data_IF_268710420440
#
_entry.id   IF_268710420440
#
_cell.length_a   1.000
_cell.length_b   1.000
_cell.length_c   1.000
_cell.angle_alpha   90.00
_cell.angle_beta   90.00
_cell.angle_gamma   90.00
#
_symmetry.space_group_name_H-M   'P 1'
#
loop_
_entity.id
_entity.type
_entity.pdbx_description
1 polymer ?
#
# COMPACT_ATOMS: atom_id res chain seq x y z
N UNK A 1 12.39 10.56 23.15
CA UNK A 1 11.52 9.71 22.36
C UNK A 1 10.17 9.65 23.67
N UNK A 2 8.74 9.01 23.11
CA UNK A 2 7.82 9.25 23.94
C UNK A 2 8.08 7.85 24.88
N UNK A 3 7.78 8.06 25.95
CA UNK A 3 7.87 6.82 26.97
C UNK A 3 6.50 6.16 26.81
N UNK A 4 6.31 5.68 25.93
CA UNK A 4 5.21 5.07 25.32
C UNK A 4 5.15 3.16 25.69
N UNK A 5 4.09 2.32 26.38
CA UNK A 5 4.51 1.32 26.48
C UNK A 5 4.52 0.10 24.90
N UNK A 6 4.96 -0.98 25.01
CA UNK A 6 4.47 -1.57 24.25
C UNK A 6 3.58 -2.03 23.63
N UNK A 7 2.23 -1.84 24.40
CA UNK A 7 0.87 -1.97 23.99
C UNK A 7 0.36 -0.80 23.00
N UNK A 8 0.98 0.31 23.75
CA UNK A 8 0.11 1.54 22.86
C UNK A 8 1.40 1.63 21.74
N UNK A 9 2.38 1.35 21.43
CA UNK A 9 3.12 1.59 20.02
C UNK A 9 2.40 0.43 19.16
N UNK A 10 1.65 -1.06 19.65
CA UNK A 10 1.62 -1.55 18.78
C UNK A 10 0.21 -1.06 18.44
N UNK A 11 -0.55 -0.73 19.59
CA UNK A 11 -2.00 0.38 18.60
C UNK A 11 -1.83 1.26 17.92
N UNK A 12 -0.52 1.90 18.20
CA UNK A 12 -0.55 2.83 17.04
C UNK A 12 -0.34 2.36 15.75
N UNK A 13 0.23 1.49 15.88
CA UNK A 13 1.16 0.34 14.47
C UNK A 13 -0.61 0.14 13.57
N UNK A 14 -1.34 -0.84 14.30
CA UNK A 14 -2.89 -1.24 14.39
C UNK A 14 -3.70 -0.58 13.98
N UNK A 15 -3.99 0.79 13.95
CA UNK A 15 -4.37 1.83 13.66
C UNK A 15 -3.93 2.62 12.38
N UNK A 16 -2.70 2.74 12.01
CA UNK A 16 -2.48 2.70 10.74
C UNK A 16 -2.93 2.64 9.34
N UNK A 17 -2.73 1.48 9.33
CA UNK A 17 -3.52 0.79 8.04
C UNK A 17 -5.08 1.19 8.17
N UNK A 18 -6.35 1.26 8.93
CA UNK A 18 -7.09 1.85 8.81
C UNK A 18 -7.45 3.26 8.61
N UNK A 19 -6.33 4.22 8.87
CA UNK A 19 -6.46 5.03 8.50
C UNK A 19 -6.03 5.78 6.86
N UNK A 20 -5.10 5.19 6.80
CA UNK A 20 -4.72 5.12 4.93
C UNK A 20 -6.07 4.49 4.32
N UNK A 21 -6.27 3.89 4.80
CA UNK A 21 -7.97 3.20 3.84
C UNK A 21 -9.03 4.16 4.04
N UNK A 22 -9.50 4.65 5.56
CA UNK A 22 -9.93 5.59 5.61
C UNK A 22 -9.66 7.08 4.29
N UNK A 23 -8.67 7.07 4.45
CA UNK A 23 -8.20 8.01 3.62
C UNK A 23 -8.56 7.90 2.07
N UNK A 24 -8.44 6.87 2.14
CA UNK A 24 -8.55 6.64 0.18
C UNK A 24 -9.64 6.20 -0.16
N UNK A 25 -10.30 6.06 0.86
CA UNK A 25 -12.38 6.13 0.40
C UNK A 25 -12.55 7.35 0.51
N UNK A 26 -11.92 8.67 1.40
CA UNK A 26 -12.46 9.76 1.31
C UNK A 26 -11.74 10.28 -0.64
N UNK A 27 -10.69 9.82 -1.32
CA UNK A 27 -10.31 10.62 -2.03
C UNK A 27 -11.01 10.02 -3.27
N UNK A 28 -11.40 8.09 -3.33
CA UNK A 28 -12.33 7.72 -4.35
C UNK A 28 -13.57 8.41 -3.88
N UNK A 29 -14.45 8.52 -2.75
CA UNK A 29 -15.91 9.39 -3.34
C UNK A 29 -15.44 10.68 -3.92
N UNK A 30 -13.85 11.31 -3.86
CA UNK A 30 -14.44 13.19 -4.86
C UNK A 30 -14.18 12.66 -6.05
N UNK A 31 -13.32 11.47 -6.61
CA UNK A 31 -13.33 11.30 -7.91
C UNK A 31 -15.27 10.92 -8.54
N UNK A 32 -15.12 11.81 -9.81
CA UNK A 32 -16.47 11.36 -10.71
C UNK A 32 -16.14 9.76 -10.61
N UNK A 33 -17.83 9.78 -11.59
CA UNK A 33 -18.18 8.23 -11.16
C UNK A 33 -17.14 7.23 -12.34
N UNK A 34 -17.03 7.35 -13.41
CA UNK A 34 -15.72 6.45 -14.20
C UNK A 34 -14.74 6.70 -13.95
N UNK A 35 -14.20 7.52 -13.10
CA UNK A 35 -12.76 7.60 -12.59
C UNK A 35 -12.69 6.73 -11.41
N UNK A 36 -14.05 7.02 -10.53
CA UNK A 36 -13.97 6.56 -8.81
C UNK A 36 -13.97 4.87 -9.45
N UNK A 37 -14.22 4.33 -10.61
CA UNK A 37 -14.96 3.18 -11.13
C UNK A 37 -13.46 2.25 -11.08
N UNK A 38 -12.32 2.69 -12.13
CA UNK A 38 -11.20 2.63 -12.20
C UNK A 38 -10.44 2.57 -11.53
N UNK A 39 -10.62 3.71 -10.55
CA UNK A 39 -9.36 3.83 -9.58
C UNK A 39 -9.80 2.70 -8.08
N UNK A 40 -11.02 2.88 -8.21
CA UNK A 40 -11.56 1.54 -7.01
C UNK A 40 -10.81 0.20 -7.66
N UNK A 41 -11.31 -0.49 -8.92
CA UNK A 41 -11.09 -1.74 -9.65
C UNK A 41 -9.46 -1.53 -9.50
N UNK A 42 -8.70 -0.58 -9.86
CA UNK A 42 -7.59 -1.07 -9.30
C UNK A 42 -6.94 -0.94 -8.35
N UNK A 43 -7.14 -0.31 -7.27
CA UNK A 43 -7.28 -0.50 -5.98
C UNK A 43 -7.51 -1.69 -5.54
N UNK A 44 -8.61 -2.54 -6.00
CA UNK A 44 -8.86 -3.98 -5.16
C UNK A 44 -7.78 -4.93 -5.94
N UNK A 45 -7.44 -4.74 -7.21
CA UNK A 45 -6.14 -5.16 -7.64
C UNK A 45 -4.96 -5.47 -7.06
N UNK A 46 -4.78 -4.17 -6.44
CA UNK A 46 -3.40 -4.00 -5.98
C UNK A 46 -3.40 -4.86 -4.45
N UNK A 47 -4.41 -5.00 -3.67
CA UNK A 47 -5.35 -5.74 -2.78
C UNK A 47 -5.42 -7.51 -2.86
N UNK A 48 -5.41 -7.40 -4.00
CA UNK A 48 -5.69 -8.67 -4.52
C UNK A 48 -4.09 -9.62 -4.78
N UNK A 49 -3.36 -8.48 -5.50
CA UNK A 49 -2.02 -8.52 -5.27
C UNK A 49 -0.92 -9.10 -3.94
N UNK A 50 -1.85 -8.28 -2.94
CA UNK A 50 -0.68 -8.36 -1.47
C UNK A 50 -0.86 -9.81 -1.26
N UNK A 51 -2.45 -10.22 -1.20
CA UNK A 51 -2.67 -11.30 -0.73
C UNK A 51 -2.73 -12.51 -1.59
N UNK A 52 -2.40 -12.33 -2.95
CA UNK A 52 -1.78 -13.53 -3.94
C UNK A 52 -0.57 -13.83 -3.88
N UNK A 53 0.20 -12.42 -3.70
CA UNK A 53 1.72 -12.63 -3.26
C UNK A 53 2.06 -13.43 -1.86
N UNK A 54 1.43 -13.19 -1.00
CA UNK A 54 1.53 -13.70 0.89
C UNK A 54 1.36 -14.73 0.23
N UNK A 55 0.03 -15.42 -0.23
CA UNK A 55 -0.05 -16.79 -0.96
C UNK A 55 0.33 -17.69 -1.51
N UNK A 56 1.09 -17.37 -2.87
CA UNK A 56 2.44 -17.89 -3.43
C UNK A 56 3.73 -17.92 -2.62
N UNK A 57 4.50 -16.81 -1.73
CA UNK A 57 5.61 -16.99 -0.67
C UNK A 57 4.69 -18.52 0.29
N UNK A 58 3.99 -17.93 0.89
CA UNK A 58 3.53 -19.45 1.80
C UNK A 58 3.52 -20.90 0.89
N UNK A 59 3.89 -20.96 -0.16
CA UNK A 59 3.31 -21.86 -0.71
C UNK A 59 4.83 -22.45 -1.87
N UNK A 60 5.18 -20.73 -1.95
CA UNK A 60 6.99 -21.46 -2.64
C UNK A 60 8.14 -21.03 -1.64
N UNK A 61 8.17 -20.56 -0.67
CA UNK A 61 9.01 -20.31 0.63
C UNK A 61 10.27 -19.26 0.15
N UNK A 62 9.86 -18.66 -0.66
CA UNK A 62 10.13 -17.59 -1.36
C UNK A 62 11.21 -16.62 -0.66
N UNK A 63 10.56 -15.93 0.35
CA UNK A 63 11.34 -14.70 1.57
C UNK A 63 12.19 -15.94 2.06
N UNK A 64 11.13 -17.22 3.29
CA UNK A 64 12.07 -17.96 3.76
C UNK A 64 13.37 -18.57 3.24
N UNK A 65 13.82 -18.40 1.81
CA UNK A 65 15.24 -18.76 1.87
C UNK A 65 16.43 -17.83 1.48
N UNK A 66 15.85 -16.80 2.21
CA UNK A 66 16.60 -15.62 2.55
C UNK A 66 16.74 -15.61 3.66
N UNK A 67 16.12 -16.50 4.49
CA UNK A 67 15.66 -16.04 6.15
C UNK A 67 14.85 -15.02 6.66
N UNK A 68 13.75 -14.77 5.52
CA UNK A 68 12.87 -13.06 5.56
C UNK A 68 11.79 -13.88 5.67
N UNK A 69 10.36 -12.84 5.92
CA UNK A 69 9.18 -13.10 5.74
C UNK A 69 8.90 -11.85 5.09
N UNK A 70 7.80 -12.74 4.04
CA UNK A 70 6.98 -11.21 3.35
C UNK A 70 5.80 -10.41 4.52
N UNK A 71 6.46 -9.31 4.12
CA UNK A 71 5.67 -8.06 5.17
C UNK A 71 3.75 -7.74 4.87
N UNK A 72 3.15 -8.71 5.43
CA UNK A 72 1.91 -8.01 5.19
C UNK A 72 1.32 -6.85 5.39
N UNK A 73 1.88 -6.07 6.63
CA UNK A 73 1.68 -5.06 7.25
C UNK A 73 2.24 -4.33 6.08
N UNK A 74 3.56 -4.01 5.71
CA UNK A 74 3.94 -3.15 4.55
C UNK A 74 3.08 -3.18 3.15
N UNK A 75 3.26 -4.76 2.94
CA UNK A 75 2.19 -4.55 1.28
C UNK A 75 0.61 -4.00 1.41
N UNK A 76 0.03 -3.84 2.57
CA UNK A 76 -1.47 -3.37 2.84
C UNK A 76 -1.15 -1.99 2.66
N UNK A 77 0.02 -1.27 3.49
CA UNK A 77 0.09 -0.01 3.69
C UNK A 77 0.56 0.78 2.32
N UNK A 78 1.15 -0.53 1.44
CA UNK A 78 2.55 -0.03 -0.12
C UNK A 78 1.09 0.46 -0.74
N UNK A 79 0.58 -0.34 -0.52
CA UNK A 79 -0.97 -0.15 -1.26
C UNK A 79 -1.35 1.01 -1.72
N UNK A 80 -2.22 1.12 -0.30
CA UNK A 80 -3.00 2.52 0.11
C UNK A 80 -2.44 3.49 0.08
N UNK A 81 -0.45 3.61 0.19
CA UNK A 81 -0.10 4.96 0.13
C UNK A 81 0.41 4.83 -1.42
N UNK A 82 0.45 4.21 -2.28
CA UNK A 82 0.79 4.51 -3.91
C UNK A 82 -0.78 4.98 -4.46
N UNK A 83 -1.91 4.33 -3.99
CA UNK A 83 -3.01 5.25 -4.20
C UNK A 83 -3.52 6.36 -3.67
N UNK A 84 -3.20 6.96 -2.58
CA UNK A 84 -3.15 8.11 -2.11
C UNK A 84 -2.07 9.25 -2.90
N UNK A 85 -0.91 8.81 -3.08
CA UNK A 85 0.43 9.21 -4.15
C UNK A 85 -0.02 9.76 -5.15
N UNK A 86 -0.67 9.08 -5.73
CA UNK A 86 -1.28 9.07 -7.43
C UNK A 86 -2.19 10.42 -7.26
N UNK A 87 -2.92 10.24 -6.28
CA UNK A 87 -4.59 11.32 -6.17
C UNK A 87 -4.27 12.87 -5.38
N UNK A 88 -2.95 12.41 -4.45
CA UNK A 88 -2.68 13.88 -3.80
C UNK A 88 -1.81 14.66 -4.42
N UNK A 89 -1.34 16.26 -4.10
CA UNK A 89 -0.74 17.27 -4.39
C UNK A 89 0.95 17.00 -3.84
N UNK A 90 1.75 17.28 -4.52
CA UNK A 90 3.00 17.55 -3.49
C UNK A 90 3.32 17.31 -2.08
N UNK A 91 3.00 17.69 -1.16
CA UNK A 91 3.17 17.91 -0.03
C UNK A 91 2.08 16.84 0.22
N UNK A 92 1.21 16.43 0.23
CA UNK A 92 -0.17 15.10 0.50
C UNK A 92 0.56 13.63 0.14
N UNK A 93 2.16 13.86 -1.08
CA UNK A 93 2.63 12.95 -1.47
C UNK A 93 3.92 12.91 -0.20
N UNK A 94 4.88 13.62 0.37
CA UNK A 94 5.53 13.87 1.27
C UNK A 94 5.24 13.15 2.54
N UNK A 95 3.95 13.86 3.11
CA UNK A 95 2.98 13.36 4.23
C UNK A 95 2.87 11.68 4.02
N UNK A 96 2.30 11.08 2.96
CA UNK A 96 1.95 10.10 2.37
C UNK A 96 3.75 8.67 2.56
N UNK A 97 4.08 9.28 1.59
CA UNK A 97 5.29 8.48 1.98
C UNK A 97 6.37 8.80 3.03
N UNK A 98 6.41 9.84 3.40
CA UNK A 98 6.91 9.96 4.77
C UNK A 98 5.88 9.44 6.33
N UNK A 99 4.74 8.89 5.80
CA UNK A 99 3.99 8.15 6.85
C UNK A 99 4.38 7.10 6.99
N UNK A 100 4.54 6.59 5.84
CA UNK A 100 5.00 4.68 5.13
C UNK A 100 6.77 4.79 5.90
N UNK A 101 7.37 5.70 5.89
CA UNK A 101 8.86 5.31 5.99
C UNK A 101 8.54 5.54 7.91
N UNK A 102 7.90 6.32 8.67
CA UNK A 102 7.56 5.80 10.25
C UNK A 102 6.90 5.02 10.78
N UNK A 103 5.75 4.36 9.41
CA UNK A 103 5.69 3.15 9.54
C UNK A 103 5.99 2.00 9.59
N UNK A 104 7.48 1.62 8.65
CA UNK A 104 8.27 0.65 8.47
C UNK A 104 9.29 0.73 9.96
N UNK A 105 9.70 1.77 10.33
CA UNK A 105 10.51 2.28 11.57
C UNK A 105 10.14 1.76 12.75
N UNK A 106 8.57 1.71 12.92
CA UNK A 106 7.53 1.90 14.05
C UNK A 106 7.81 0.10 14.14
N UNK A 107 7.25 -0.61 12.33
CA UNK A 107 7.17 -2.57 12.58
C UNK A 107 8.38 -2.97 13.22
N UNK A 108 10.01 -2.66 13.07
CA UNK A 108 11.40 -2.83 12.95
C UNK A 108 11.04 -2.46 14.93
N UNK A 109 10.72 -1.61 15.20
CA UNK A 109 10.82 -1.17 16.65
C UNK A 109 10.06 -2.09 17.37
N UNK A 110 8.88 -2.59 16.99
CA UNK A 110 8.05 -3.57 17.45
C UNK A 110 8.26 -5.10 17.48
N UNK A 111 9.38 -5.12 16.71
CA UNK A 111 10.18 -6.15 16.54
C UNK A 111 9.02 -7.31 14.90
N UNK A 112 8.11 -6.60 14.79
CA UNK A 112 7.04 -7.04 13.83
C UNK A 112 7.71 -7.86 12.48
N UNK A 113 9.08 -7.01 12.12
CA UNK A 113 9.19 -7.21 10.99
C UNK A 113 11.15 -6.45 10.49
N UNK A 114 11.41 -7.12 9.88
CA UNK A 114 13.08 -6.76 9.88
C UNK A 114 12.96 -5.55 8.47
N UNK A 115 13.97 -4.98 8.38
CA UNK A 115 14.23 -4.33 7.35
C UNK A 115 14.25 -4.81 6.19
N UNK A 116 14.98 -6.46 6.33
CA UNK A 116 15.14 -6.97 4.83
C UNK A 116 13.66 -7.42 4.78
N UNK A 117 12.68 -7.61 5.47
CA UNK A 117 11.11 -8.43 5.00
C UNK A 117 10.38 -7.16 4.66
N UNK A 118 10.95 -5.97 5.07
CA UNK A 118 9.90 -4.67 4.74
C UNK A 118 10.28 -4.18 3.45
N UNK A 119 11.62 -3.87 2.89
CA UNK A 119 12.04 -3.45 1.75
C UNK A 119 12.30 -4.56 0.71
N UNK A 120 12.56 -5.95 0.70
CA UNK A 120 11.97 -6.93 -0.34
C UNK A 120 10.45 -7.38 -0.79
N UNK A 121 10.06 -6.93 0.38
CA UNK A 121 8.33 -6.89 -0.03
C UNK A 121 8.03 -5.52 -1.19
N UNK A 122 8.56 -4.40 -0.35
CA UNK A 122 8.51 -2.84 -1.16
C UNK A 122 8.82 -3.36 -2.39
N UNK A 123 9.97 -3.48 -2.75
CA UNK A 123 10.84 -4.01 -4.20
C UNK A 123 9.66 -4.70 -5.24
N UNK A 124 9.52 -5.77 -4.89
CA UNK A 124 8.83 -6.63 -5.09
C UNK A 124 7.48 -5.92 -6.08
N UNK A 125 6.58 -5.51 -4.56
CA UNK A 125 5.28 -5.00 -4.88
C UNK A 125 5.26 -3.72 -5.98
N UNK A 126 5.71 -2.50 -5.55
CA UNK A 126 6.06 -1.55 -6.39
C UNK A 126 5.73 -1.70 -7.65
N UNK A 127 6.48 -2.63 -8.73
CA UNK A 127 6.77 -2.37 -9.98
C UNK A 127 5.29 -3.17 -10.36
N UNK A 128 4.19 -4.27 -9.70
CA UNK A 128 3.34 -4.45 -9.96
C UNK A 128 2.51 -3.66 -9.47
N UNK A 129 2.54 -2.59 -8.82
CA UNK A 129 0.90 -1.83 -8.24
C UNK A 129 0.97 -0.70 -9.45
N UNK A 130 2.52 -0.17 -10.08
CA UNK A 130 2.53 0.50 -10.90
C UNK A 130 2.07 0.31 -12.53
N UNK A 131 2.47 -1.31 -12.65
CA UNK A 131 1.83 -1.69 -14.14
C UNK A 131 -0.03 -1.82 -13.80
N UNK A 132 -0.47 -2.25 -12.85
CA UNK A 132 -1.98 -2.46 -12.65
C UNK A 132 -2.38 -0.41 -12.33
N UNK A 133 -1.66 -0.17 -12.07
CA UNK A 133 -2.43 1.40 -12.22
C UNK A 133 -2.37 2.13 -13.20
N UNK A 134 -1.53 2.13 -14.04
CA UNK A 134 -0.57 1.99 -15.65
C UNK A 134 -1.89 1.69 -16.45
N UNK A 135 -2.28 0.35 -16.14
CA UNK A 135 -3.43 -0.42 -17.05
C UNK A 135 -4.57 0.33 -16.93
N UNK A 136 -5.21 0.71 -15.42
CA UNK A 136 -6.27 1.16 -15.13
C UNK A 136 -6.54 2.15 -15.68
N UNK A 137 -5.62 3.45 -15.25
CA UNK A 137 -5.42 4.73 -15.77
C UNK A 137 -5.60 4.79 -17.19
N UNK A 138 -4.65 3.90 -18.18
CA UNK A 138 -4.73 4.07 -19.75
C UNK A 138 -6.28 3.95 -19.74
N UNK A 139 -7.43 2.62 -19.74
CA UNK A 139 -8.08 2.33 -19.89
C UNK A 139 -9.34 3.39 -20.03
N UNK A 140 -9.23 4.38 -18.71
CA UNK A 140 -9.62 5.76 -18.40
C UNK A 140 -10.19 6.40 -19.70
N UNK A 141 -8.55 6.95 -20.20
CA UNK A 141 -8.33 7.82 -21.41
C UNK A 141 -9.29 7.47 -22.44
N UNK A 142 -9.43 5.80 -22.70
CA UNK A 142 -10.03 5.33 -23.95
C UNK A 142 -11.25 5.43 -23.94
N UNK A 143 -12.10 5.21 -22.25
CA UNK A 143 -13.49 4.97 -22.52
C UNK A 143 -13.69 6.35 -22.45
N UNK A 144 -13.02 7.72 -22.38
CA UNK A 144 -13.45 8.83 -21.88
C UNK A 144 -13.54 9.44 -23.67
N UNK A 145 -12.30 9.34 -24.39
CA UNK A 145 -12.38 9.28 -26.13
C UNK A 145 -12.87 9.01 -26.79
N UNK A 146 -14.01 7.86 -26.32
CA UNK A 146 -15.38 7.40 -27.02
C UNK A 146 -16.84 8.06 -26.78
N UNK A 147 -17.04 8.72 -26.00
CA UNK A 147 -18.10 9.73 -25.71
C UNK A 147 -18.20 10.82 -26.00
N UNK A 148 -16.90 11.46 -26.47
CA UNK A 148 -16.64 12.48 -27.05
C UNK A 148 -16.65 12.39 -28.39
#
# INVERSE_FOLDING_TARGET
MLNLTFQQWALIADIYTPLLALWSVVLLRQEPKPLRKASFTALMVTIGIVYGSRFIDEWLGIWPVFHSDYSTHTAVALALVVHIVIKVGVWGRLVAAGSLLAYLQLMNHQEYHTYLDMVSTTIYLLPLFWVSWLHFGASEKEAFRRVD
#
